data_IF_863241358248
#
_entry.id   IF_863241358248
#
_cell.length_a   1.000
_cell.length_b   1.000
_cell.length_c   1.000
_cell.angle_alpha   90.00
_cell.angle_beta   90.00
_cell.angle_gamma   90.00
#
_symmetry.space_group_name_H-M   'P 1'
#
loop_
_entity.id
_entity.type
_entity.pdbx_description
1 polymer ?
#
# COMPACT_ATOMS: atom_id res chain seq x y z
N UNK A 1 -25.98 71.64 49.09
CA UNK A 1 -25.47 70.72 47.74
C UNK A 1 -25.06 69.58 48.82
N UNK A 2 -25.11 68.58 48.89
CA UNK A 2 -24.81 66.81 48.88
C UNK A 2 -25.48 65.95 47.94
N UNK A 3 -24.66 65.69 47.52
CA UNK A 3 -24.64 63.83 47.05
C UNK A 3 -23.63 63.82 46.58
N UNK A 4 -22.54 62.98 47.42
CA UNK A 4 -21.56 62.00 46.41
C UNK A 4 -21.66 60.46 46.78
N UNK A 5 -22.18 59.29 46.86
CA UNK A 5 -22.08 58.47 46.68
C UNK A 5 -21.33 57.64 46.21
N UNK A 6 -20.41 56.75 46.66
CA UNK A 6 -21.11 54.94 47.15
C UNK A 6 -21.02 54.38 45.95
N UNK A 7 -20.02 54.65 44.45
CA UNK A 7 -20.12 53.01 44.21
C UNK A 7 -18.55 52.53 44.01
N UNK A 8 -18.72 51.57 44.77
CA UNK A 8 -16.74 50.87 44.68
C UNK A 8 -16.65 49.84 45.20
N UNK A 9 -17.63 48.58 44.94
CA UNK A 9 -17.58 47.49 45.91
C UNK A 9 -18.38 46.30 45.34
N UNK A 10 -18.35 45.94 44.06
CA UNK A 10 -18.83 44.49 43.52
C UNK A 10 -18.07 44.25 42.55
N UNK A 11 -16.95 43.93 42.38
CA UNK A 11 -16.21 43.32 41.12
C UNK A 11 -15.31 41.54 42.05
N UNK A 12 -16.15 41.02 42.95
CA UNK A 12 -15.26 40.09 43.93
C UNK A 12 -16.04 39.23 44.10
N UNK A 13 -17.06 39.00 43.42
CA UNK A 13 -17.96 37.89 44.01
C UNK A 13 -17.60 36.86 42.87
N UNK A 14 -17.39 36.80 41.51
CA UNK A 14 -17.64 36.00 40.40
C UNK A 14 -16.47 35.10 40.18
N UNK A 15 -15.65 34.74 40.65
CA UNK A 15 -14.52 33.93 40.39
C UNK A 15 -14.20 32.74 41.26
N UNK A 16 -15.26 32.42 42.18
CA UNK A 16 -15.67 31.59 43.31
C UNK A 16 -16.71 30.41 42.92
N UNK A 17 -17.49 30.78 42.29
CA UNK A 17 -18.64 29.56 41.70
C UNK A 17 -18.11 28.71 40.62
N UNK A 18 -16.95 29.30 39.81
CA UNK A 18 -16.51 28.52 38.76
C UNK A 18 -15.60 27.07 39.19
N UNK A 19 -15.15 26.89 40.22
CA UNK A 19 -14.29 26.20 41.25
C UNK A 19 -15.06 25.02 41.57
N UNK A 20 -16.42 25.26 42.30
CA UNK A 20 -17.37 24.65 42.79
C UNK A 20 -17.92 23.72 41.17
N UNK A 21 -18.32 24.55 40.18
CA UNK A 21 -19.19 23.51 39.60
C UNK A 21 -18.19 22.63 38.66
N UNK A 22 -17.26 23.25 38.63
CA UNK A 22 -15.99 22.18 37.97
C UNK A 22 -15.46 21.19 39.12
N UNK A 23 -15.46 21.07 40.23
CA UNK A 23 -15.14 20.18 41.42
C UNK A 23 -16.21 19.29 41.11
N UNK A 24 -18.19 19.78 41.27
CA UNK A 24 -19.29 19.20 41.03
C UNK A 24 -19.05 17.89 39.40
N UNK A 25 -18.64 18.21 38.63
CA UNK A 25 -18.30 17.78 37.28
C UNK A 25 -17.42 16.52 37.55
N UNK A 26 -16.46 16.84 38.44
CA UNK A 26 -14.86 15.85 38.65
C UNK A 26 -15.50 14.86 39.68
N UNK A 27 -16.21 15.28 40.58
CA UNK A 27 -16.51 14.49 42.09
C UNK A 27 -17.76 14.32 42.43
N UNK A 28 -18.09 13.07 41.43
CA UNK A 28 -19.71 12.53 41.56
C UNK A 28 -18.75 11.07 41.38
N UNK A 29 -20.45 10.24 41.70
CA UNK A 29 -20.49 8.77 41.38
C UNK A 29 -19.80 8.31 39.59
N UNK A 30 -20.88 8.89 39.06
CA UNK A 30 -20.31 8.90 37.42
C UNK A 30 -18.94 9.03 37.13
N UNK A 31 -18.54 9.75 37.16
CA UNK A 31 -17.18 10.09 36.86
C UNK A 31 -16.19 9.30 37.72
N UNK A 32 -16.53 8.93 38.69
CA UNK A 32 -15.42 7.93 39.70
C UNK A 32 -15.39 6.43 38.66
N UNK A 33 -16.81 6.36 38.86
CA UNK A 33 -17.46 5.07 37.78
C UNK A 33 -16.48 4.85 36.63
N UNK A 34 -17.03 5.84 35.53
CA UNK A 34 -16.50 6.45 34.44
C UNK A 34 -14.81 6.16 34.52
N UNK A 35 -13.68 6.83 35.33
CA UNK A 35 -12.89 6.17 35.09
C UNK A 35 -11.94 4.83 35.36
N UNK A 36 -12.90 4.26 36.68
CA UNK A 36 -12.64 2.81 36.87
C UNK A 36 -12.77 1.83 35.94
N UNK A 37 -13.61 2.45 35.08
CA UNK A 37 -14.30 1.25 34.03
C UNK A 37 -13.28 1.33 32.74
N UNK A 38 -12.46 2.96 32.74
CA UNK A 38 -11.53 3.16 31.60
C UNK A 38 -10.39 2.41 31.97
N UNK A 39 -9.97 2.49 32.94
CA UNK A 39 -8.43 2.13 33.32
C UNK A 39 -8.44 0.64 33.57
N UNK A 40 -9.49 0.02 33.92
CA UNK A 40 -9.89 -1.37 33.23
C UNK A 40 -9.93 -1.89 32.29
N UNK A 41 -10.94 -1.18 31.60
CA UNK A 41 -11.39 -1.69 29.71
C UNK A 41 -9.87 -1.83 29.00
N UNK A 42 -8.45 -0.35 29.76
CA UNK A 42 -7.55 -0.28 29.18
C UNK A 42 -6.54 -1.16 29.69
N UNK A 43 -6.76 -1.60 31.04
CA UNK A 43 -6.18 -3.12 31.31
C UNK A 43 -4.68 -2.53 32.25
N UNK A 44 -5.38 -0.98 33.04
CA UNK A 44 -4.23 -0.47 33.92
C UNK A 44 -4.07 -0.60 35.17
N UNK A 45 -3.03 -1.74 35.32
CA UNK A 45 -2.82 -1.91 37.07
C UNK A 45 -2.80 -1.04 37.59
N UNK A 46 -1.94 0.32 37.49
CA UNK A 46 -1.66 1.29 38.40
C UNK A 46 -2.69 2.11 38.54
N UNK A 47 -3.98 1.67 38.12
CA UNK A 47 -5.39 2.78 38.47
C UNK A 47 -5.26 4.43 38.22
N UNK A 48 -4.37 4.91 37.14
CA UNK A 48 -4.24 6.66 37.20
C UNK A 48 -5.33 7.38 37.52
N UNK A 49 -6.88 7.01 36.78
CA UNK A 49 -7.79 7.28 37.46
C UNK A 49 -8.08 7.69 38.67
N UNK A 50 -7.69 6.39 39.20
CA UNK A 50 -8.19 7.47 40.84
C UNK A 50 -7.18 8.39 41.75
N UNK A 51 -6.18 9.05 41.26
CA UNK A 51 -5.59 9.92 41.66
C UNK A 51 -6.28 11.04 41.29
N UNK A 52 -7.33 11.15 40.32
CA UNK A 52 -8.27 12.33 40.35
C UNK A 52 -8.82 12.59 41.41
N UNK A 53 -9.14 11.73 42.21
CA UNK A 53 -10.16 12.16 43.29
C UNK A 53 -9.64 12.66 44.45
N UNK A 54 -8.21 12.60 44.04
CA UNK A 54 -7.28 13.38 45.80
C UNK A 54 -8.10 14.54 45.93
N UNK A 55 -8.38 15.33 45.00
CA UNK A 55 -8.53 16.99 45.14
C UNK A 55 -10.53 17.53 45.42
N UNK A 56 -11.14 15.84 45.54
CA UNK A 56 -12.63 15.81 46.21
C UNK A 56 -12.56 16.35 47.58
N UNK A 57 -13.33 17.33 47.08
CA UNK A 57 -13.85 17.68 49.01
C UNK A 57 -15.81 18.14 49.03
N UNK A 58 -16.10 18.57 50.17
CA UNK A 58 -17.00 18.80 50.34
C UNK A 58 -17.84 17.26 50.00
N UNK A 59 -19.20 17.32 49.48
CA UNK A 59 -20.62 16.68 49.33
C UNK A 59 -20.02 15.62 48.70
N UNK A 60 -19.20 15.70 47.90
CA UNK A 60 -18.42 14.22 47.54
C UNK A 60 -17.49 14.17 47.87
N UNK A 61 -16.65 13.42 48.65
CA UNK A 61 -15.14 12.83 49.35
C UNK A 61 -13.89 12.14 48.51
N UNK A 62 -12.74 12.44 48.44
CA UNK A 62 -12.05 11.56 48.03
C UNK A 62 -12.21 10.20 48.46
N UNK A 63 -12.69 9.44 49.17
CA UNK A 63 -12.69 8.32 50.19
C UNK A 63 -14.65 7.85 49.38
N UNK A 64 -15.42 8.41 49.33
CA UNK A 64 -16.60 8.03 48.48
C UNK A 64 -16.01 8.42 46.98
N UNK A 65 -15.21 8.84 46.29
CA UNK A 65 -14.25 8.48 45.17
C UNK A 65 -13.86 7.53 44.53
N UNK A 66 -12.89 7.04 45.52
CA UNK A 66 -12.28 5.97 45.90
C UNK A 66 -13.07 4.74 45.75
N UNK A 67 -14.02 4.58 46.78
CA UNK A 67 -15.30 3.95 46.40
C UNK A 67 -15.53 3.60 45.65
N UNK A 68 -16.32 4.12 44.77
CA UNK A 68 -16.73 4.55 43.33
C UNK A 68 -16.04 4.10 42.35
N UNK A 69 -14.33 4.13 42.50
CA UNK A 69 -14.00 4.13 41.47
C UNK A 69 -13.62 2.32 41.61
N UNK A 70 -13.14 1.83 42.42
CA UNK A 70 -12.73 0.43 42.88
C UNK A 70 -13.63 -0.27 42.48
N UNK A 71 -15.24 0.30 43.13
CA UNK A 71 -16.21 -0.68 42.66
C UNK A 71 -15.96 -0.79 41.31
N UNK A 72 -16.23 -0.22 40.53
CA UNK A 72 -16.39 0.41 38.72
C UNK A 72 -15.56 -0.07 38.15
N UNK A 73 -13.89 -0.40 38.59
CA UNK A 73 -12.62 -0.58 38.58
C UNK A 73 -13.21 -2.30 38.61
N UNK A 74 -13.47 -2.77 39.92
CA UNK A 74 -13.27 -4.01 39.57
C UNK A 74 -14.14 -5.17 39.18
N UNK A 75 -15.28 -3.97 39.17
CA UNK A 75 -16.22 -4.67 38.38
C UNK A 75 -16.41 -5.11 36.89
N UNK A 76 -15.43 -4.34 36.11
CA UNK A 76 -15.19 -4.23 34.67
C UNK A 76 -14.06 -5.14 35.04
N UNK A 77 -13.05 -5.63 35.60
CA UNK A 77 -11.93 -5.96 35.37
C UNK A 77 -12.53 -8.00 35.57
N UNK A 78 -13.45 -8.16 36.72
CA UNK A 78 -14.12 -9.29 36.58
C UNK A 78 -15.06 -9.48 35.61
N UNK A 79 -15.51 -8.75 34.30
CA UNK A 79 -15.86 -8.76 33.37
C UNK A 79 -15.16 -9.15 32.24
N UNK A 80 -13.86 -8.64 32.32
CA UNK A 80 -12.57 -9.12 31.31
C UNK A 80 -12.10 -9.92 31.75
N UNK A 81 -11.84 -10.40 32.76
CA UNK A 81 -10.74 -11.45 33.48
C UNK A 81 -11.80 -12.51 33.22
N UNK A 82 -12.13 -13.12 31.73
CA UNK A 82 -13.09 -14.15 31.64
C UNK A 82 -12.31 -14.87 30.55
N UNK A 83 -11.89 -16.62 30.04
CA UNK A 83 -12.21 -17.36 28.97
C UNK A 83 -12.95 -16.68 27.65
N UNK A 84 -13.98 -16.28 27.61
CA UNK A 84 -14.57 -15.72 26.27
C UNK A 84 -14.03 -14.71 26.02
N UNK A 85 -13.78 -13.41 27.14
CA UNK A 85 -13.35 -12.16 26.51
C UNK A 85 -11.94 -12.53 25.93
N UNK A 86 -11.24 -13.05 26.91
CA UNK A 86 -9.77 -13.93 26.18
C UNK A 86 -9.76 -14.11 24.72
N UNK A 87 -10.88 -15.06 24.25
CA UNK A 87 -11.21 -15.90 23.04
C UNK A 87 -11.63 -14.32 22.31
N UNK A 88 -12.16 -13.29 22.50
CA UNK A 88 -12.69 -12.34 21.57
C UNK A 88 -11.32 -12.10 21.47
N UNK A 89 -10.43 -11.10 22.58
CA UNK A 89 -9.18 -10.61 21.97
C UNK A 89 -8.28 -11.08 21.40
N UNK A 90 -8.13 -13.19 21.58
CA UNK A 90 -7.34 -13.54 20.61
C UNK A 90 -7.63 -13.68 18.88
N UNK A 91 -9.29 -13.67 18.64
CA UNK A 91 -9.26 -13.87 17.53
C UNK A 91 -9.31 -12.43 17.02
N UNK A 92 -9.24 -11.00 18.11
CA UNK A 92 -8.87 -9.61 17.22
C UNK A 92 -7.60 -9.98 17.06
N UNK A 93 -6.72 -9.84 17.68
CA UNK A 93 -5.31 -9.41 17.79
C UNK A 93 -4.68 -11.06 16.34
N UNK A 94 -5.48 -12.04 16.29
CA UNK A 94 -5.33 -12.65 15.36
C UNK A 94 -5.33 -13.05 13.94
N UNK A 95 -6.78 -12.26 13.78
CA UNK A 95 -6.87 -12.10 12.67
C UNK A 95 -6.76 -10.38 12.42
N UNK A 96 -6.47 -9.16 12.76
CA UNK A 96 -5.54 -7.85 12.24
C UNK A 96 -3.86 -8.56 12.08
N UNK A 97 -3.18 -9.92 12.69
CA UNK A 97 -1.56 -9.87 12.27
C UNK A 97 -1.17 -9.10 13.87
N UNK A 98 -2.03 -8.70 14.59
CA UNK A 98 -0.83 -7.69 15.32
C UNK A 98 0.17 -8.83 16.44
N UNK A 99 1.20 -8.56 15.70
CA UNK A 99 2.09 -9.05 16.69
C UNK A 99 3.01 -8.65 18.11
N UNK A 100 2.35 -7.85 18.18
CA UNK A 100 2.67 -6.58 19.57
C UNK A 100 1.43 -7.20 20.80
N UNK A 101 0.14 -7.95 20.35
CA UNK A 101 -0.85 -8.69 20.88
C UNK A 101 -1.17 -7.76 21.89
N UNK A 102 -1.66 -6.50 21.64
CA UNK A 102 -2.45 -5.54 22.37
C UNK A 102 -3.83 -5.79 23.23
N UNK A 103 -4.25 -6.63 22.66
CA UNK A 103 -5.28 -7.22 23.56
C UNK A 103 -4.77 -7.92 24.60
N UNK A 104 -3.60 -9.02 24.34
CA UNK A 104 -2.91 -10.01 25.21
C UNK A 104 -2.58 -9.18 26.63
N UNK A 105 -2.00 -7.86 26.28
CA UNK A 105 -1.14 -7.14 27.20
C UNK A 105 -2.23 -6.30 28.10
N UNK A 106 -3.52 -6.40 27.52
CA UNK A 106 -5.01 -5.90 28.57
C UNK A 106 -5.09 -7.13 29.61
N UNK A 107 -5.00 -8.11 29.32
CA UNK A 107 -5.37 -9.22 30.27
C UNK A 107 -4.08 -9.46 30.90
N UNK A 108 -3.02 -9.15 30.83
CA UNK A 108 -1.81 -9.03 32.30
C UNK A 108 -2.48 -8.26 33.65
N UNK A 109 -3.40 -7.78 33.80
CA UNK A 109 -3.79 -7.05 35.26
C UNK A 109 -4.48 -8.31 35.54
N UNK A 110 -5.27 -9.52 35.07
CA UNK A 110 -5.85 -10.38 35.54
C UNK A 110 -4.68 -11.60 36.17
N UNK A 111 -3.33 -11.45 36.45
CA UNK A 111 -2.45 -11.81 36.90
C UNK A 111 -2.87 -11.88 38.15
N UNK A 112 -3.04 -13.16 38.73
CA UNK A 112 -3.08 -13.29 40.41
C UNK A 112 -4.72 -13.48 40.43
N UNK A 113 -5.65 -13.87 39.50
CA UNK A 113 -6.99 -14.64 39.63
C UNK A 113 -6.29 -16.20 39.30
N UNK A 114 -7.06 -17.15 39.96
CA UNK A 114 -7.30 -18.89 39.76
C UNK A 114 -6.88 -18.95 38.45
N UNK A 115 -8.02 -17.95 37.54
CA UNK A 115 -8.18 -18.56 36.20
C UNK A 115 -7.89 -18.35 35.13
N UNK A 116 -6.21 -17.23 35.56
CA UNK A 116 -5.17 -16.54 34.36
C UNK A 116 -4.57 -17.24 33.56
N UNK A 117 -4.50 -18.62 33.97
CA UNK A 117 -3.57 -19.94 33.09
C UNK A 117 -5.07 -20.17 32.24
N UNK A 118 -6.18 -20.32 32.49
CA UNK A 118 -7.32 -20.51 31.13
C UNK A 118 -7.45 -19.72 30.33
N UNK A 119 -7.54 -18.21 31.25
CA UNK A 119 -7.95 -17.13 30.45
C UNK A 119 -6.52 -16.88 29.40
N UNK A 120 -5.07 -17.14 29.47
CA UNK A 120 -4.21 -17.26 28.58
C UNK A 120 -4.34 -18.50 27.79
N UNK A 121 -4.75 -19.40 28.10
CA UNK A 121 -5.13 -20.72 26.83
C UNK A 121 -6.00 -20.26 26.13
N UNK A 122 -6.92 -19.46 26.27
CA UNK A 122 -8.03 -19.20 25.75
C UNK A 122 -7.93 -18.42 24.53
N UNK A 123 -7.34 -17.14 25.16
CA UNK A 123 -6.45 -15.80 23.66
C UNK A 123 -5.97 -16.39 23.08
N UNK A 124 -4.39 -17.72 23.29
CA UNK A 124 -3.51 -18.52 22.63
C UNK A 124 -4.13 -18.90 21.19
N UNK A 125 -5.41 -20.00 21.94
CA UNK A 125 -6.23 -20.75 20.69
C UNK A 125 -6.64 -20.29 19.44
N UNK A 126 -7.71 -19.15 20.16
CA UNK A 126 -8.05 -18.45 19.57
C UNK A 126 -7.49 -17.41 18.65
N UNK A 127 -6.57 -16.94 19.32
CA UNK A 127 -4.87 -15.89 18.19
C UNK A 127 -4.68 -16.73 17.11
N UNK A 128 -4.03 -18.39 17.19
CA UNK A 128 -3.13 -19.04 16.63
C UNK A 128 -4.22 -19.43 15.74
N UNK A 129 -5.58 -19.80 15.84
CA UNK A 129 -6.84 -20.46 14.92
C UNK A 129 -7.06 -18.96 14.03
N UNK A 130 -7.16 -17.95 14.31
CA UNK A 130 -7.68 -16.90 13.64
C UNK A 130 -6.00 -16.25 12.95
N UNK A 131 -5.16 -16.00 13.10
CA UNK A 131 -3.96 -16.09 12.58
C UNK A 131 -3.56 -16.93 11.48
N UNK A 132 -3.52 -18.29 12.31
CA UNK A 132 -3.09 -19.29 10.98
C UNK A 132 -5.13 -19.78 10.21
N UNK A 133 -6.03 -18.98 10.12
CA UNK A 133 -6.87 -18.77 9.22
C UNK A 133 -6.47 -19.37 7.87
N UNK A 134 -7.39 -19.82 7.18
CA UNK A 134 -7.12 -19.88 5.39
C UNK A 134 -8.08 -18.63 4.88
N UNK A 135 -8.53 -17.67 5.75
CA UNK A 135 -9.07 -17.03 4.90
C UNK A 135 -8.26 -15.53 4.77
N UNK A 136 -7.49 -15.42 6.14
CA UNK A 136 -6.33 -14.66 5.95
C UNK A 136 -4.79 -15.43 5.34
N UNK A 137 -4.48 -16.33 5.60
CA UNK A 137 -3.82 -17.11 4.36
C UNK A 137 -4.33 -16.41 3.16
N UNK A 138 -5.38 -16.78 2.68
CA UNK A 138 -5.85 -16.70 1.02
C UNK A 138 -5.50 -15.03 0.77
N UNK A 139 -5.51 -14.09 1.90
CA UNK A 139 -5.78 -12.83 1.49
C UNK A 139 -4.56 -12.29 1.65
N UNK A 140 -3.65 -12.57 2.17
CA UNK A 140 -2.13 -12.22 2.55
C UNK A 140 -1.55 -12.76 1.27
N UNK A 141 -1.72 -13.75 0.56
CA UNK A 141 -1.31 -14.30 -0.44
C UNK A 141 -1.69 -13.46 -2.00
N UNK A 142 -3.15 -13.37 -1.95
CA UNK A 142 -3.73 -12.11 -2.63
C UNK A 142 -2.98 -10.78 -2.85
N UNK A 143 -3.10 -10.28 -1.84
CA UNK A 143 -2.28 -8.99 -1.81
C UNK A 143 -1.07 -8.56 -2.03
N UNK A 144 0.00 -10.03 -1.60
CA UNK A 144 1.20 -9.78 -1.70
C UNK A 144 1.25 -10.19 -3.32
N UNK A 145 0.73 -10.93 -3.99
CA UNK A 145 0.93 -11.60 -5.28
C UNK A 145 0.28 -10.50 -6.34
N UNK A 146 -0.35 -9.08 -6.13
CA UNK A 146 -1.00 -8.12 -6.66
C UNK A 146 0.17 -7.65 -6.65
N UNK A 147 0.95 -7.33 -5.61
CA UNK A 147 2.18 -6.07 -5.73
C UNK A 147 3.57 -7.11 -6.44
N UNK A 148 3.46 -8.05 -6.90
CA UNK A 148 4.47 -8.95 -7.42
C UNK A 148 5.29 -8.54 -6.37
N UNK A 149 5.28 -9.16 -5.22
CA UNK A 149 6.53 -8.80 -3.91
C UNK A 149 7.01 -10.37 -3.64
N UNK A 150 8.50 -10.56 -3.44
CA UNK A 150 9.31 -11.63 -3.64
C UNK A 150 8.19 -12.76 -1.88
N UNK A 151 8.69 -13.76 -2.33
CA UNK A 151 8.16 -14.79 -1.08
C UNK A 151 8.43 -14.66 0.21
N UNK A 152 9.26 -13.26 1.06
CA UNK A 152 9.35 -13.32 1.87
C UNK A 152 8.20 -13.07 3.10
N UNK A 153 6.85 -12.99 2.66
CA UNK A 153 5.35 -13.30 3.49
C UNK A 153 5.07 -14.51 4.41
N UNK A 154 5.56 -15.39 3.35
CA UNK A 154 5.63 -17.07 3.66
C UNK A 154 6.10 -16.85 5.06
N UNK A 155 7.16 -15.91 5.50
CA UNK A 155 7.60 -16.50 7.03
C UNK A 155 6.89 -16.31 8.02
N UNK A 156 5.27 -15.24 7.77
CA UNK A 156 4.23 -15.09 8.72
C UNK A 156 3.59 -15.87 9.09
N UNK A 157 3.74 -16.88 8.61
CA UNK A 157 2.85 -18.65 8.35
C UNK A 157 3.74 -19.74 8.63
N UNK A 158 5.11 -19.34 9.03
CA UNK A 158 5.93 -20.71 9.19
C UNK A 158 5.72 -21.37 10.53
N UNK A 159 4.94 -20.71 11.14
CA UNK A 159 4.14 -21.19 12.54
C UNK A 159 2.73 -22.08 12.56
N UNK A 160 2.48 -22.02 11.31
CA UNK A 160 0.96 -22.27 11.09
C UNK A 160 1.16 -23.74 10.37
N UNK A 161 0.27 -24.47 9.73
CA UNK A 161 0.11 -25.92 8.98
C UNK A 161 0.29 -25.64 7.76
N UNK A 162 1.18 -26.84 7.03
CA UNK A 162 1.14 -27.12 5.76
C UNK A 162 -0.41 -26.68 5.06
N UNK A 163 -1.31 -26.94 5.66
CA UNK A 163 -2.68 -26.49 5.03
C UNK A 163 -2.92 -25.29 4.20
N UNK A 164 -2.67 -24.17 5.44
CA UNK A 164 -2.55 -23.35 5.46
C UNK A 164 -1.67 -22.24 4.56
N UNK A 165 -0.29 -22.84 5.01
CA UNK A 165 1.12 -22.25 3.98
C UNK A 165 0.39 -22.66 2.21
N UNK A 166 0.00 -23.99 1.93
CA UNK A 166 -0.67 -24.40 0.78
C UNK A 166 -1.72 -23.26 0.31
N UNK A 167 -2.45 -22.78 1.00
CA UNK A 167 -3.58 -21.91 0.70
C UNK A 167 -2.98 -20.24 0.51
N UNK A 168 -1.91 -19.72 1.18
CA UNK A 168 -1.37 -18.93 1.15
C UNK A 168 -0.66 -19.20 -0.04
N UNK A 169 0.13 -19.57 -0.56
CA UNK A 169 0.55 -20.00 -1.80
C UNK A 169 0.39 -19.93 -3.19
N UNK A 170 -1.18 -21.12 -3.07
CA UNK A 170 -2.14 -20.88 -4.45
C UNK A 170 -2.87 -19.53 -4.04
N UNK A 171 -2.95 -19.03 -3.34
CA UNK A 171 -3.31 -17.59 -3.50
C UNK A 171 -2.58 -15.94 -4.28
N UNK A 172 -1.45 -16.38 -3.66
CA UNK A 172 0.13 -15.82 -4.59
C UNK A 172 0.26 -16.22 -5.87
N UNK A 173 0.43 -17.22 -5.81
CA UNK A 173 0.56 -17.86 -7.30
C UNK A 173 -0.51 -17.37 -8.62
N UNK A 174 -1.45 -17.43 -7.89
CA UNK A 174 -3.08 -16.82 -8.43
C UNK A 174 -3.04 -15.52 -8.63
N UNK A 175 -2.97 -14.69 -8.07
CA UNK A 175 -2.65 -13.37 -8.43
C UNK A 175 -1.34 -12.91 -8.77
N UNK A 176 -0.55 -13.62 -8.72
CA UNK A 176 0.91 -12.71 -9.49
C UNK A 176 0.69 -12.86 -10.65
N UNK A 177 -0.04 -14.31 -11.03
CA UNK A 177 0.31 -14.99 -12.43
C UNK A 177 -0.97 -13.59 -13.30
N UNK A 178 -1.87 -13.26 -12.86
CA UNK A 178 -2.56 -12.06 -13.23
C UNK A 178 -1.90 -11.24 -13.40
N UNK A 179 -1.19 -10.53 -12.61
CA UNK A 179 -0.64 -8.78 -12.34
C UNK A 179 0.49 -9.43 -13.50
N UNK A 180 1.20 -10.28 -13.69
CA UNK A 180 1.87 -11.01 -15.30
C UNK A 180 1.39 -10.33 -16.37
N UNK A 181 -0.04 -10.88 -16.56
CA UNK A 181 -0.66 -11.22 -17.39
C UNK A 181 -1.29 -9.67 -17.89
N UNK A 182 -1.51 -8.87 -17.05
CA UNK A 182 -1.92 -7.52 -17.09
C UNK A 182 -0.36 -6.60 -17.11
N UNK A 183 0.25 -6.85 -16.67
CA UNK A 183 1.35 -6.02 -16.72
C UNK A 183 2.30 -6.28 -18.39
N UNK A 184 2.01 -7.53 -18.98
CA UNK A 184 2.41 -7.97 -20.20
C UNK A 184 1.59 -7.14 -21.25
N UNK A 185 -0.24 -7.13 -20.91
CA UNK A 185 -1.16 -6.94 -22.04
C UNK A 185 -0.81 -5.15 -21.77
N UNK A 186 -0.73 -4.59 -20.54
CA UNK A 186 -0.06 -2.84 -20.56
C UNK A 186 1.22 -2.60 -21.36
N UNK A 187 1.86 -3.83 -22.13
CA UNK A 187 3.22 -3.41 -22.57
C UNK A 187 2.90 -3.53 -23.95
N UNK A 188 1.78 -4.67 -23.98
CA UNK A 188 1.59 -4.45 -25.77
C UNK A 188 0.61 -3.43 -25.73
N UNK A 189 -0.31 -2.86 -25.36
CA UNK A 189 -0.75 -1.32 -25.64
C UNK A 189 -0.34 -0.63 -25.36
N UNK A 190 0.90 -0.56 -24.74
CA UNK A 190 1.94 0.85 -24.69
C UNK A 190 2.81 0.96 -26.16
N UNK A 191 2.81 -0.60 -26.46
CA UNK A 191 3.53 -0.79 -27.78
C UNK A 191 2.63 -0.39 -29.06
N UNK A 192 1.26 -0.69 -28.99
CA UNK A 192 0.34 -0.72 -30.24
C UNK A 192 0.32 0.83 -30.09
N UNK A 193 -0.02 1.47 -29.24
CA UNK A 193 -0.11 3.21 -29.07
C UNK A 193 0.98 3.75 -29.55
N UNK A 194 1.88 3.31 -29.31
CA UNK A 194 3.37 3.86 -29.91
C UNK A 194 3.78 3.53 -31.31
N UNK A 195 2.92 2.84 -32.17
CA UNK A 195 3.10 2.36 -33.26
C UNK A 195 2.37 3.27 -34.44
N UNK A 196 3.16 4.29 -34.75
CA UNK A 196 2.30 5.68 -35.96
C UNK A 196 2.97 5.46 -37.18
N UNK A 197 3.19 5.79 -37.99
CA UNK A 197 4.23 6.51 -39.50
C UNK A 197 5.21 7.20 -38.30
N UNK A 198 6.34 6.28 -38.07
CA UNK A 198 7.30 6.94 -37.38
C UNK A 198 8.49 8.01 -38.33
N UNK A 199 8.62 9.18 -37.81
CA UNK A 199 9.14 10.31 -38.59
C UNK A 199 10.44 10.48 -37.74
N UNK A 200 11.79 9.80 -38.36
CA UNK A 200 12.91 10.43 -37.58
C UNK A 200 13.23 11.65 -37.81
N UNK A 201 14.76 11.93 -37.17
CA UNK A 201 15.17 13.17 -37.57
C UNK A 201 16.60 12.62 -37.57
N UNK A 202 17.55 13.17 -38.87
CA UNK A 202 18.98 12.52 -39.42
C UNK A 202 19.88 12.93 -37.97
N UNK A 203 19.42 13.69 -36.95
CA UNK A 203 20.61 13.87 -36.32
C UNK A 203 20.76 12.86 -34.87
N UNK A 204 20.50 11.91 -34.97
CA UNK A 204 20.42 10.60 -33.94
C UNK A 204 21.29 9.57 -34.24
N UNK A 205 22.55 9.11 -33.77
CA UNK A 205 22.91 7.65 -33.93
C UNK A 205 22.67 6.57 -33.89
N UNK A 206 21.62 6.73 -33.38
CA UNK A 206 20.40 4.95 -33.80
C UNK A 206 19.22 5.52 -33.91
N UNK A 207 18.52 5.49 -34.62
CA UNK A 207 17.32 5.80 -35.66
C UNK A 207 16.50 4.33 -35.18
N UNK A 208 15.68 4.19 -33.97
CA UNK A 208 14.48 3.17 -33.69
C UNK A 208 13.19 3.29 -33.67
N UNK A 209 12.68 2.57 -34.84
CA UNK A 209 10.71 2.67 -35.00
C UNK A 209 10.11 1.61 -34.88
N UNK A 210 9.24 1.90 -34.07
CA UNK A 210 8.16 0.38 -34.14
C UNK A 210 7.08 0.67 -35.06
N UNK A 211 6.75 -0.21 -35.58
CA UNK A 211 5.65 -0.34 -36.94
C UNK A 211 5.20 -1.25 -37.06
N UNK A 212 3.57 -1.36 -37.06
CA UNK A 212 2.56 -2.38 -37.82
C UNK A 212 2.57 -2.75 -39.10
N UNK A 213 2.25 -4.09 -39.02
CA UNK A 213 2.30 -4.57 -40.63
C UNK A 213 1.18 -4.49 -40.74
N UNK A 214 0.39 -4.33 -42.01
CA UNK A 214 -0.84 -4.28 -42.08
C UNK A 214 -0.94 -5.47 -42.71
N UNK A 215 -2.45 -6.36 -42.60
CA UNK A 215 -2.61 -7.54 -42.85
C UNK A 215 -2.65 -7.54 -44.65
N UNK A 216 -3.21 -6.66 -45.09
CA UNK A 216 -3.27 -6.33 -46.41
C UNK A 216 -1.71 -6.19 -47.27
N UNK A 217 -0.74 -5.67 -46.27
CA UNK A 217 0.71 -5.13 -47.23
C UNK A 217 1.53 -6.07 -46.30
N UNK A 218 2.41 -6.26 -47.63
CA UNK A 218 3.80 -7.52 -47.63
C UNK A 218 5.12 -6.60 -47.22
N UNK A 219 4.60 -5.47 -46.50
CA UNK A 219 5.46 -4.40 -46.56
C UNK A 219 5.64 -3.55 -45.20
N UNK A 220 7.13 -3.53 -44.70
CA UNK A 220 7.10 -2.76 -43.26
C UNK A 220 7.86 -1.34 -44.03
N UNK A 221 6.60 -0.02 -43.58
CA UNK A 221 6.99 1.23 -43.82
C UNK A 221 8.00 1.81 -42.69
N UNK A 222 9.03 2.69 -43.46
CA UNK A 222 10.09 3.44 -42.08
C UNK A 222 10.12 4.90 -42.46
N UNK A 223 9.42 6.14 -41.86
CA UNK A 223 10.04 7.33 -42.58
C UNK A 223 10.85 8.13 -41.96
N UNK A 224 12.41 8.33 -43.12
CA UNK A 224 13.10 9.21 -41.84
C UNK A 224 13.32 10.56 -42.65
N UNK A 225 13.20 11.65 -41.68
CA UNK A 225 13.10 13.28 -41.82
C UNK A 225 14.45 13.58 -41.92
N UNK A 226 15.19 14.34 -42.75
CA UNK A 226 16.38 14.86 -42.89
C UNK A 226 15.47 16.56 -42.69
N UNK A 227 15.72 16.84 -41.49
CA UNK A 227 15.02 18.90 -41.24
C UNK A 227 16.75 19.25 -41.54
N UNK A 228 17.76 19.51 -42.29
CA UNK A 228 18.76 20.38 -42.19
C UNK A 228 18.51 20.74 -44.32
N UNK A 229 18.86 21.85 -43.94
CA UNK A 229 19.59 22.20 -44.95
C UNK A 229 20.14 21.65 -46.48
N UNK A 230 21.00 20.82 -45.90
CA UNK A 230 22.27 20.27 -46.56
C UNK A 230 21.36 18.56 -47.12
N UNK A 231 21.73 17.50 -48.14
CA UNK A 231 21.45 16.35 -48.44
C UNK A 231 22.92 15.82 -47.55
N UNK A 232 22.06 14.73 -47.20
CA UNK A 232 23.03 14.05 -46.10
C UNK A 232 22.61 12.66 -46.74
N UNK A 233 24.21 11.38 -46.88
CA UNK A 233 23.97 10.13 -47.57
C UNK A 233 24.58 9.94 -45.75
N UNK A 234 23.58 8.82 -45.82
CA UNK A 234 24.06 7.73 -44.22
C UNK A 234 24.62 6.70 -44.61
N UNK A 235 25.34 5.84 -43.86
CA UNK A 235 25.30 4.45 -44.28
C UNK A 235 25.49 4.10 -43.10
N UNK A 236 24.80 2.49 -43.01
CA UNK A 236 24.67 1.85 -41.76
C UNK A 236 23.66 0.61 -41.80
N UNK A 237 23.41 -0.40 -40.94
CA UNK A 237 22.93 -1.29 -40.37
C UNK A 237 21.62 -1.37 -40.29
N UNK A 238 19.98 -1.71 -41.10
CA UNK A 238 19.21 -1.66 -40.70
C UNK A 238 19.45 -3.21 -39.96
N UNK A 239 18.67 -3.46 -38.65
CA UNK A 239 18.07 -4.34 -37.96
C UNK A 239 16.50 -4.45 -37.92
N UNK A 240 16.12 -5.61 -38.09
CA UNK A 240 14.51 -5.30 -38.31
C UNK A 240 14.30 -6.40 -37.16
N UNK A 241 13.55 -6.81 -36.24
CA UNK A 241 12.74 -7.38 -35.18
C UNK A 241 11.52 -7.71 -35.83
N UNK A 242 10.72 -8.87 -36.09
CA UNK A 242 9.62 -9.21 -36.25
C UNK A 242 8.37 -9.93 -35.10
N UNK A 243 7.57 -9.13 -34.82
CA UNK A 243 6.63 -10.20 -33.89
C UNK A 243 5.11 -10.34 -34.44
N UNK A 244 4.54 -11.35 -33.85
CA UNK A 244 3.23 -11.98 -34.13
C UNK A 244 2.31 -10.79 -33.23
N UNK A 245 0.65 -11.18 -33.42
CA UNK A 245 -0.19 -10.57 -32.66
C UNK A 245 -0.50 -10.63 -31.17
N UNK A 246 0.48 -12.28 -30.94
CA UNK A 246 0.15 -11.92 -29.27
C UNK A 246 2.21 -11.55 -29.01
N UNK A 247 3.05 -10.66 -29.36
CA UNK A 247 4.16 -10.04 -29.10
C UNK A 247 5.47 -11.14 -29.12
N UNK A 248 5.04 -12.12 -29.01
CA UNK A 248 6.23 -13.40 -29.84
C UNK A 248 7.21 -12.85 -30.87
N UNK A 249 8.67 -13.16 -30.77
CA UNK A 249 9.65 -12.87 -31.70
C UNK A 249 9.55 -13.60 -32.33
N UNK A 250 9.18 -13.38 -33.65
CA UNK A 250 9.38 -14.50 -35.03
C UNK A 250 10.72 -14.77 -35.71
N UNK A 251 10.94 -13.57 -35.91
CA UNK A 251 12.65 -13.57 -36.16
C UNK A 251 13.28 -11.83 -36.19
N UNK A 252 14.70 -12.06 -36.87
CA UNK A 252 15.40 -11.06 -36.97
C UNK A 252 16.10 -10.70 -38.78
N UNK A 253 15.87 -9.85 -39.23
CA UNK A 253 16.56 -9.79 -40.48
C UNK A 253 17.48 -8.13 -40.05
N UNK A 254 18.83 -8.27 -40.74
CA UNK A 254 19.54 -7.02 -40.62
C UNK A 254 19.82 -7.36 -42.18
N UNK A 255 20.24 -6.21 -42.46
CA UNK A 255 21.04 -5.55 -43.54
C UNK A 255 21.59 -4.19 -43.95
N UNK A 256 22.52 -4.35 -44.36
CA UNK A 256 23.31 -2.79 -44.56
C UNK A 256 22.28 -2.03 -46.10
N UNK A 257 22.22 -0.93 -45.44
CA UNK A 257 22.32 0.18 -46.60
C UNK A 257 22.49 1.39 -46.48
N UNK A 258 22.81 2.37 -47.98
CA UNK A 258 23.57 3.77 -47.87
C UNK A 258 21.22 4.55 -48.45
N UNK A 259 21.63 5.42 -47.23
CA UNK A 259 20.04 6.03 -47.78
C UNK A 259 20.69 7.63 -48.17
N UNK A 260 20.39 8.24 -48.83
CA UNK A 260 20.51 9.50 -49.28
C UNK A 260 18.98 10.08 -49.28
N UNK A 261 19.16 11.23 -48.59
CA UNK A 261 17.95 11.93 -47.97
C UNK A 261 18.34 13.36 -48.14
N UNK A 262 17.55 14.20 -49.30
CA UNK A 262 17.52 15.44 -49.83
C UNK A 262 16.94 16.32 -48.68
N UNK A 263 17.45 17.39 -48.48
CA UNK A 263 17.51 18.56 -48.02
C UNK A 263 15.95 18.94 -47.70
N UNK A 264 15.62 19.16 -46.37
CA UNK A 264 14.24 19.44 -45.66
C UNK A 264 13.07 18.43 -46.23
N UNK A 265 13.73 17.55 -46.41
CA UNK A 265 12.97 15.77 -47.14
C UNK A 265 12.53 14.84 -46.31
N UNK A 266 11.71 14.43 -46.51
CA UNK A 266 11.61 12.37 -45.98
C UNK A 266 11.58 11.41 -46.55
N UNK A 267 12.36 10.47 -46.50
CA UNK A 267 12.12 9.31 -47.72
C UNK A 267 11.79 7.80 -46.51
N UNK A 268 10.64 7.82 -47.10
CA UNK A 268 10.06 6.07 -46.82
C UNK A 268 10.90 5.11 -47.25
N UNK A 269 11.24 3.96 -46.64
CA UNK A 269 11.49 3.31 -46.73
C UNK A 269 10.50 1.99 -46.58
N UNK A 270 10.39 1.05 -47.78
CA UNK A 270 9.58 0.25 -47.68
C UNK A 270 10.58 -1.45 -47.48
N UNK A 271 10.14 -2.60 -46.52
CA UNK A 271 10.75 -3.87 -46.79
C UNK A 271 9.81 -4.55 -47.05
N UNK A 272 9.92 -5.55 -48.20
CA UNK A 272 8.80 -6.06 -48.86
C UNK A 272 9.04 -7.49 -48.35
N UNK A 273 10.06 -8.64 -48.13
CA UNK A 273 10.34 -9.60 -47.69
C UNK A 273 9.64 -9.89 -45.98
N UNK A 274 8.65 -9.74 -45.26
CA UNK A 274 8.26 -10.07 -44.17
C UNK A 274 7.97 -11.27 -43.94
N UNK A 275 8.34 -12.05 -42.74
CA UNK A 275 7.26 -13.33 -42.25
C UNK A 275 5.59 -13.00 -42.45
N UNK A 276 5.37 -14.26 -42.77
CA UNK A 276 3.96 -14.23 -43.21
C UNK A 276 3.43 -14.28 -42.05
N UNK A 277 3.46 -14.99 -40.50
CA UNK A 277 2.97 -14.26 -39.01
C UNK A 277 3.31 -13.08 -38.72
N UNK A 278 3.85 -12.19 -39.47
CA UNK A 278 4.29 -10.77 -38.90
C UNK A 278 3.16 -9.60 -38.85
N UNK A 279 3.00 -9.14 -37.56
CA UNK A 279 1.80 -8.32 -37.67
C UNK A 279 2.44 -6.53 -37.25
N UNK A 280 3.56 -7.04 -36.34
CA UNK A 280 4.39 -5.95 -35.81
C UNK A 280 5.65 -6.29 -36.23
N UNK A 281 6.64 -5.14 -35.87
CA UNK A 281 8.28 -4.80 -36.60
C UNK A 281 8.52 -3.69 -35.24
N UNK A 282 9.98 -4.21 -35.16
CA UNK A 282 10.57 -3.17 -34.50
C UNK A 282 11.78 -3.07 -35.43
N UNK A 283 12.22 -1.82 -36.36
CA UNK A 283 13.21 -1.35 -37.27
C UNK A 283 14.41 -0.40 -36.46
N UNK A 284 15.40 -0.89 -36.56
CA UNK A 284 16.71 0.23 -35.97
C UNK A 284 17.69 0.54 -37.27
N UNK A 285 17.59 1.71 -37.08
CA UNK A 285 19.11 2.27 -38.01
C UNK A 285 20.34 2.27 -37.66
N UNK A 286 21.03 1.52 -37.93
CA UNK A 286 22.83 1.80 -36.84
C UNK A 286 23.56 2.64 -37.72
N UNK A 287 23.87 4.02 -37.37
CA UNK A 287 25.14 4.53 -38.37
C UNK A 287 26.70 3.83 -37.58
N UNK A 288 27.29 3.37 -37.57
CA UNK A 288 28.50 3.22 -36.80
C UNK A 288 29.13 4.22 -36.78
N UNK A 289 30.29 4.79 -35.87
CA UNK A 289 30.36 6.15 -35.13
C UNK A 289 31.47 6.88 -36.40
N UNK A 290 31.94 6.07 -37.25
CA UNK A 290 33.40 6.49 -38.04
C UNK A 290 32.80 6.96 -39.60
N UNK A 291 33.15 7.98 -40.27
CA UNK A 291 33.11 8.05 -41.67
C UNK A 291 32.15 7.86 -41.83
N UNK A 292 30.42 7.83 -42.03
CA UNK A 292 29.76 7.02 -42.46
C UNK A 292 28.32 8.32 -42.87
N UNK A 293 28.60 9.46 -42.39
CA UNK A 293 27.48 10.69 -42.72
C UNK A 293 28.44 11.58 -43.42
N UNK A 294 27.87 11.55 -44.81
CA UNK A 294 28.19 12.81 -46.07
C UNK A 294 27.61 13.86 -45.95
N UNK A 295 27.60 14.87 -45.65
CA UNK A 295 26.56 16.25 -46.08
C UNK A 295 27.41 16.55 -47.55
N UNK A 296 26.30 16.90 -47.84
CA UNK A 296 26.85 16.61 -49.74
C UNK A 296 26.04 18.20 -49.97
N UNK A 297 26.68 19.44 -50.45
CA UNK A 297 26.72 20.16 -50.71
C UNK A 297 26.11 20.92 -51.46
#
# INVERSE_FOLDING_TARGET
MKLSHLIGTIALLSVLTSCSYLQKLSCNTDNARKRGDNDASQGLANKPGLASGKSCEGEYTASQFEADYTFAFNQKRAQICTPAEASKFGKEDGAAADTSKRQLAKLQYCQGTNLFAKIQDSYKNEFNKAFCSEARAAKLGSDEGSKMTDNSFETSFSTCTSKQMKTLKTAYTKSYSEGVKIAKKKQIDDFISSTSVTNFSVNQNSLSSLCKINSDKSAANVEVSNKTPSEILLKGDWKFEYYNQKFEKITEDNYREALLITANNKKNFNKMTLPRDADYCRAEFIVPAENNKIILK
#
